data_IF_670695653775
#
_entry.id   IF_670695653775
#
_cell.length_a   1.000
_cell.length_b   1.000
_cell.length_c   1.000
_cell.angle_alpha   90.00
_cell.angle_beta   90.00
_cell.angle_gamma   90.00
#
_symmetry.space_group_name_H-M   'P 1'
#
loop_
_entity.id
_entity.type
_entity.pdbx_description
1 polymer ?
#
# COMPACT_ATOMS: atom_id res chain seq x y z
N UNK A 1 -20.89 8.90 1.81
CA UNK A 1 -20.41 7.80 0.68
C UNK A 1 -20.44 6.78 1.48
N UNK A 2 -20.77 5.54 1.19
CA UNK A 2 -20.71 4.27 1.89
C UNK A 2 -19.29 3.57 1.34
N UNK A 3 -17.77 3.78 2.06
CA UNK A 3 -16.70 3.42 1.44
C UNK A 3 -16.99 1.45 1.84
N UNK A 4 -16.72 0.84 0.62
CA UNK A 4 -16.85 -0.43 0.05
C UNK A 4 -15.76 -1.06 1.28
N UNK A 5 -16.44 -2.59 0.89
CA UNK A 5 -15.04 -3.31 2.27
C UNK A 5 -13.64 -3.22 1.64
N UNK A 6 -12.61 -3.40 3.35
CA UNK A 6 -11.55 -2.95 2.70
C UNK A 6 -10.59 -4.38 1.31
N UNK A 7 -11.11 -5.29 1.23
CA UNK A 7 -10.95 -5.96 0.62
C UNK A 7 -11.78 -5.70 -1.41
N UNK A 8 -12.12 -4.73 -1.22
CA UNK A 8 -12.92 -3.97 -2.60
C UNK A 8 -12.13 -3.29 -2.84
N UNK A 9 -11.65 -2.15 -1.68
CA UNK A 9 -10.84 -1.22 -1.93
C UNK A 9 -9.52 -1.96 -2.57
N UNK A 10 -8.96 -2.75 -1.76
CA UNK A 10 -7.53 -3.50 -1.97
C UNK A 10 -7.32 -3.52 -3.26
N UNK A 11 -8.69 -5.26 -3.87
CA UNK A 11 -8.36 -5.35 -5.03
C UNK A 11 -9.30 -4.72 -6.50
N UNK A 12 -10.43 -4.64 -6.04
CA UNK A 12 -11.09 -3.74 -7.09
C UNK A 12 -11.33 -2.18 -7.54
N UNK A 13 -11.62 -1.49 -7.01
CA UNK A 13 -11.72 -0.06 -6.68
C UNK A 13 -10.74 0.72 -7.96
N UNK A 14 -11.29 0.99 -8.48
CA UNK A 14 -10.56 2.16 -9.74
C UNK A 14 -9.51 2.95 -8.75
N UNK A 15 -8.18 3.24 -9.29
CA UNK A 15 -7.45 3.95 -8.63
C UNK A 15 -7.64 5.50 -8.56
N UNK A 16 -8.23 6.29 -9.33
CA UNK A 16 -9.12 7.26 -9.83
C UNK A 16 -9.87 7.46 -8.40
N UNK A 17 -10.84 6.71 -7.95
CA UNK A 17 -11.51 6.74 -6.82
C UNK A 17 -10.25 6.99 -5.58
N UNK A 18 -9.53 6.22 -5.57
CA UNK A 18 -8.60 5.71 -4.42
C UNK A 18 -7.75 7.36 -4.31
N UNK A 19 -6.96 7.95 -5.41
CA UNK A 19 -6.46 9.51 -5.51
C UNK A 19 -7.44 10.64 -5.16
N UNK A 20 -8.89 10.50 -4.93
CA UNK A 20 -10.07 11.03 -4.47
C UNK A 20 -9.61 11.69 -2.69
N UNK A 21 -8.87 10.49 -2.18
CA UNK A 21 -9.03 10.94 -0.28
C UNK A 21 -7.87 11.36 -0.26
N UNK A 22 -7.16 12.04 -1.45
CA UNK A 22 -5.97 12.73 -0.89
C UNK A 22 -4.46 12.12 -0.58
N UNK A 23 -4.55 10.74 -0.52
CA UNK A 23 -3.55 10.49 -0.21
C UNK A 23 -2.64 9.94 -1.95
N UNK A 24 -1.86 10.60 -2.19
CA UNK A 24 -1.35 9.89 -3.71
C UNK A 24 -0.49 8.53 -3.12
N UNK A 25 0.99 8.57 -2.07
CA UNK A 25 1.12 7.60 -1.89
C UNK A 25 0.50 6.11 -1.91
N UNK A 26 -1.02 6.28 -1.24
CA UNK A 26 -2.00 5.30 -1.30
C UNK A 26 -2.30 4.34 -2.39
N UNK A 27 -2.74 5.21 -3.12
CA UNK A 27 -3.19 4.41 -4.58
C UNK A 27 -1.95 4.56 -5.37
N UNK A 28 -0.72 4.95 -5.21
CA UNK A 28 0.19 3.99 -5.49
C UNK A 28 1.10 2.83 -5.28
N UNK A 29 0.83 2.82 -4.03
CA UNK A 29 1.18 1.49 -3.21
C UNK A 29 -0.23 0.87 -3.61
N UNK A 30 -1.46 0.40 -3.49
CA UNK A 30 -2.13 -0.30 -4.44
C UNK A 30 -2.04 -0.86 -5.58
N UNK A 31 -1.46 0.20 -6.13
CA UNK A 31 -0.96 0.32 -8.01
C UNK A 31 -0.14 -0.70 -8.07
N UNK A 32 1.05 -0.41 -7.25
CA UNK A 32 2.43 -1.40 -7.35
C UNK A 32 1.95 -2.77 -6.55
N UNK A 33 1.07 -2.52 -5.74
CA UNK A 33 0.70 -4.23 -5.07
C UNK A 33 0.46 -5.23 -6.43
N UNK A 34 -0.87 -4.51 -6.81
CA UNK A 34 -1.98 -5.29 -7.56
C UNK A 34 -0.67 -5.37 -8.93
N UNK A 35 -0.06 -4.56 -9.49
CA UNK A 35 0.71 -5.21 -10.69
C UNK A 35 2.17 -6.07 -10.14
N UNK A 36 2.13 -6.35 -9.28
CA UNK A 36 3.40 -7.31 -8.33
C UNK A 36 4.66 -5.96 -8.38
N UNK A 37 4.47 -5.21 -8.32
CA UNK A 37 6.16 -4.08 -8.53
C UNK A 37 6.47 -3.79 -7.15
N UNK A 38 6.23 -4.78 -6.17
CA UNK A 38 7.04 -4.28 -4.88
C UNK A 38 8.34 -5.90 -4.63
N UNK A 39 8.96 -5.15 -3.77
CA UNK A 39 9.99 -5.81 -2.93
C UNK A 39 9.51 -6.79 -2.30
N UNK A 40 9.70 -8.38 -2.17
CA UNK A 40 9.16 -9.14 -1.57
C UNK A 40 10.93 -9.81 -1.09
N UNK A 41 11.44 -9.93 0.30
CA UNK A 41 12.34 -10.39 0.72
C UNK A 41 11.47 -11.92 1.03
N UNK A 42 11.94 -13.51 1.00
CA UNK A 42 11.14 -14.66 1.37
C UNK A 42 11.42 -14.41 3.12
N UNK A 43 10.82 -14.87 3.57
CA UNK A 43 10.46 -15.43 5.13
C UNK A 43 11.38 -16.89 5.31
N UNK A 44 11.99 -17.82 6.04
CA UNK A 44 12.62 -18.92 6.36
C UNK A 44 12.31 -19.90 7.66
N UNK A 45 12.43 -20.57 7.65
CA UNK A 45 12.46 -21.46 9.00
C UNK A 45 11.10 -21.34 10.49
N UNK A 46 10.08 -20.41 9.84
CA UNK A 46 8.83 -19.92 10.45
C UNK A 46 9.08 -18.26 10.81
N UNK A 47 10.09 -17.77 10.01
CA UNK A 47 10.06 -16.42 10.29
C UNK A 47 9.41 -16.12 8.82
N UNK A 48 8.40 -14.40 8.80
CA UNK A 48 7.77 -13.86 7.62
C UNK A 48 8.86 -13.35 6.90
N UNK A 49 8.76 -13.67 5.81
CA UNK A 49 8.97 -12.48 4.60
C UNK A 49 9.02 -10.88 4.59
N UNK A 50 9.55 -10.40 4.77
CA UNK A 50 9.40 -8.61 4.31
C UNK A 50 9.04 -8.14 3.11
N UNK A 51 8.04 -7.51 3.08
CA UNK A 51 6.88 -6.69 2.08
C UNK A 51 7.67 -5.62 1.91
N UNK A 52 8.22 -4.64 1.05
CA UNK A 52 8.49 -3.47 0.72
C UNK A 52 7.75 -2.50 -0.39
N UNK A 53 6.68 -1.96 -0.39
CA UNK A 53 6.52 -1.10 -1.60
C UNK A 53 7.20 0.26 -2.27
N UNK A 54 7.77 0.98 -1.42
CA UNK A 54 8.79 1.70 -1.50
C UNK A 54 10.63 1.60 -1.42
N UNK A 55 10.82 2.05 -1.69
CA UNK A 55 12.19 1.87 -1.44
C UNK A 55 12.91 2.49 -0.48
N UNK A 56 13.95 2.13 0.12
CA UNK A 56 14.41 2.71 0.90
C UNK A 56 14.82 4.95 1.25
N UNK A 57 15.49 4.69 0.37
CA UNK A 57 15.46 6.29 -0.28
C UNK A 57 14.37 6.94 -0.68
N UNK A 58 13.13 6.07 -1.24
CA UNK A 58 11.74 7.14 -1.67
C UNK A 58 11.55 7.80 -0.75
N UNK A 59 11.59 9.48 -1.01
CA UNK A 59 10.67 10.78 -0.10
C UNK A 59 9.38 10.18 -0.48
N UNK A 60 8.51 9.56 0.98
CA UNK A 60 6.93 9.66 1.00
C UNK A 60 6.42 10.23 2.07
N UNK A 61 5.48 11.28 1.84
CA UNK A 61 5.27 12.59 2.47
C UNK A 61 4.95 12.50 3.95
N UNK A 62 5.90 12.95 4.84
CA UNK A 62 5.99 12.64 6.38
C UNK A 62 4.43 13.11 6.71
N UNK A 63 3.71 14.04 6.07
CA UNK A 63 2.09 14.73 6.58
C UNK A 63 0.96 13.27 7.10
N UNK A 64 1.08 12.34 6.17
CA UNK A 64 0.83 11.60 5.81
C UNK A 64 0.70 9.96 6.14
N UNK A 65 1.88 10.02 7.54
CA UNK A 65 2.34 8.49 7.69
C UNK A 65 1.23 8.09 8.37
N UNK A 66 0.74 6.47 8.57
CA UNK A 66 -0.25 6.20 9.41
C UNK A 66 0.30 5.88 10.52
N UNK A 67 -0.35 5.97 11.56
CA UNK A 67 0.43 5.19 12.77
C UNK A 67 0.40 3.71 12.49
N UNK A 68 1.43 3.66 13.73
CA UNK A 68 1.92 1.94 13.73
C UNK A 68 0.54 1.98 14.81
N UNK A 69 0.05 0.58 14.55
CA UNK A 69 -0.96 -0.50 15.45
C UNK A 69 0.55 -0.61 16.56
N UNK A 70 0.05 0.04 17.83
CA UNK A 70 1.50 -0.37 18.87
C UNK A 70 2.49 0.78 18.95
#
# INVERSE_FOLDING_TARGET
EQIDNEFNILLNTPLEKIKQFGIEELATGIERVRKGEIHVEPGYDGEYGVVSVFKKDEQISAKNRQKALF
#
